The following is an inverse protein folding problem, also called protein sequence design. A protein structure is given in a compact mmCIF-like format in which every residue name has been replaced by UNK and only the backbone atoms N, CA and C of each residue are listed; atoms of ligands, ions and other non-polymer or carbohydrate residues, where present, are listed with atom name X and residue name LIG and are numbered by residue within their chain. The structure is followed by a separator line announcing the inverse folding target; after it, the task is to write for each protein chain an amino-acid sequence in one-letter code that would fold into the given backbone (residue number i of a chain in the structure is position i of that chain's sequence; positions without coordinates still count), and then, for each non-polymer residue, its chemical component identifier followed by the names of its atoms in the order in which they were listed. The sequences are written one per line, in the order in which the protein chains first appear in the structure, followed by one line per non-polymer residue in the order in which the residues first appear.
data_IF_861105286977
#
_entry.id   IF_861105286977
#
_cell.length_a   1.000
_cell.length_b   1.000
_cell.length_c   1.000
_cell.angle_alpha   90.00
_cell.angle_beta   90.00
_cell.angle_gamma   90.00
#
_symmetry.space_group_name_H-M   'P 1'
#
loop_
_entity.id
_entity.type
_entity.pdbx_description
1 polymer ?
#
# COMPACT_ATOMS: atom_id res chain seq x y z
N UNK A 1 -15.16 -0.06 -10.67
CA UNK A 1 -13.93 -0.07 -10.79
C UNK A 1 -12.91 -0.18 -12.06
N UNK A 2 -12.25 0.75 -13.06
CA UNK A 2 -11.88 0.82 -14.57
C UNK A 2 -10.42 -0.07 -14.19
N UNK A 3 -10.42 -1.14 -15.36
CA UNK A 3 -9.14 -1.59 -15.21
C UNK A 3 -8.69 -1.76 -16.49
N UNK A 4 -7.58 -1.17 -17.23
CA UNK A 4 -7.17 -0.53 -18.28
C UNK A 4 -6.58 -2.14 -18.76
N UNK A 5 -6.70 -1.96 -20.65
CA UNK A 5 -6.04 -2.91 -21.17
C UNK A 5 -4.73 -3.43 -20.24
N UNK A 6 -3.85 -2.15 -20.59
CA UNK A 6 -2.27 -2.51 -20.47
C UNK A 6 -2.60 -3.14 -18.94
N UNK A 7 -2.96 -2.55 -17.88
CA UNK A 7 -2.65 -3.35 -16.47
C UNK A 7 -3.43 -5.38 -16.69
N UNK A 8 -4.53 -5.13 -16.89
CA UNK A 8 -4.54 -6.67 -17.79
C UNK A 8 -3.62 -7.81 -18.05
N UNK A 9 -3.07 -7.11 -19.28
CA UNK A 9 -2.03 -7.38 -19.82
C UNK A 9 -1.17 -8.28 -19.10
N UNK A 10 -0.34 -6.93 -18.44
CA UNK A 10 0.55 -7.03 -17.44
C UNK A 10 0.53 -8.56 -16.23
N UNK A 11 -0.75 -8.30 -16.09
CA UNK A 11 -1.18 -9.38 -14.60
C UNK A 11 -1.05 -10.82 -15.78
N UNK A 12 -1.86 -10.83 -16.95
CA UNK A 12 -1.60 -12.33 -17.29
C UNK A 12 -0.40 -12.37 -17.66
N UNK A 13 0.72 -11.76 -18.31
CA UNK A 13 1.56 -11.91 -18.58
C UNK A 13 3.04 -12.42 -16.94
N UNK A 14 2.23 -11.97 -16.23
CA UNK A 14 2.86 -12.40 -14.54
C UNK A 14 2.79 -13.81 -14.97
N UNK A 15 1.99 -14.76 -15.14
CA UNK A 15 1.15 -15.79 -14.70
C UNK A 15 2.55 -16.65 -15.71
N UNK A 16 2.98 -16.13 -17.06
CA UNK A 16 3.47 -16.94 -17.96
C UNK A 16 5.61 -16.73 -17.39
N UNK A 17 5.56 -15.83 -16.55
CA UNK A 17 6.60 -15.05 -16.45
C UNK A 17 7.12 -16.20 -14.69
N UNK A 18 6.13 -15.99 -13.88
CA UNK A 18 6.56 -16.64 -12.48
C UNK A 18 5.40 -18.17 -12.60
N UNK A 19 6.07 -19.43 -12.91
CA UNK A 19 5.32 -20.68 -12.56
C UNK A 19 4.28 -20.68 -11.43
N UNK A 20 3.44 -20.05 -11.54
CA UNK A 20 1.92 -20.01 -10.62
C UNK A 20 0.37 -20.03 -11.44
N UNK A 21 0.26 -21.74 -11.19
CA UNK A 21 -1.24 -22.03 -11.48
C UNK A 21 -2.14 -21.14 -11.29
N UNK A 22 -2.94 -20.96 -11.77
CA UNK A 22 -3.62 -19.67 -11.27
C UNK A 22 -5.12 -20.37 -10.81
N UNK A 23 -5.32 -21.59 -11.19
CA UNK A 23 -6.18 -22.31 -10.03
C UNK A 23 -6.05 -22.83 -8.95
N UNK A 24 -4.36 -22.91 -8.63
CA UNK A 24 -3.97 -22.79 -7.38
C UNK A 24 -4.49 -24.41 -7.40
N UNK A 25 -4.87 -25.11 -5.96
CA UNK A 25 -5.14 -26.67 -5.86
C UNK A 25 -5.96 -26.99 -6.11
N UNK A 26 -7.11 -26.00 -7.15
CA UNK A 26 -7.86 -27.17 -7.50
C UNK A 26 -7.94 -27.33 -9.58
N UNK A 27 -8.83 -28.05 -9.36
CA UNK A 27 -8.27 -28.69 -10.86
C UNK A 27 -9.24 -27.00 -12.01
N UNK A 28 -8.53 -27.04 -12.44
CA UNK A 28 -9.14 -25.75 -13.86
C UNK A 28 -10.36 -25.63 -14.00
N UNK A 29 -11.34 -26.57 -14.41
CA UNK A 29 -12.21 -26.75 -14.22
C UNK A 29 -13.43 -26.96 -13.23
N UNK A 30 -13.01 -26.99 -11.70
CA UNK A 30 -13.49 -26.44 -10.43
C UNK A 30 -13.27 -25.45 -10.12
N UNK A 31 -11.99 -24.37 -10.94
CA UNK A 31 -11.81 -22.92 -10.81
C UNK A 31 -12.84 -22.54 -11.37
N UNK A 32 -12.55 -22.80 -12.57
CA UNK A 32 -13.56 -21.83 -13.67
C UNK A 32 -15.13 -22.09 -13.50
N UNK A 33 -15.48 -23.51 -12.40
CA UNK A 33 -16.98 -23.60 -12.47
C UNK A 33 -17.80 -22.73 -11.40
N UNK A 34 -16.78 -21.95 -10.51
CA UNK A 34 -16.85 -21.08 -9.88
C UNK A 34 -17.37 -19.20 -10.63
N UNK A 35 -16.83 -19.27 -11.43
CA UNK A 35 -16.80 -18.06 -12.05
C UNK A 35 -18.18 -18.16 -13.63
N UNK A 36 -18.42 -19.12 -14.00
CA UNK A 36 -18.83 -19.71 -15.31
C UNK A 36 -19.56 -21.17 -15.17
N UNK A 37 -21.10 -20.93 -15.69
CA UNK A 37 -21.77 -22.17 -15.36
C UNK A 37 -20.93 -22.90 -16.77
N UNK A 38 -19.87 -23.77 -16.45
CA UNK A 38 -19.40 -24.49 -17.47
C UNK A 38 -20.28 -25.72 -18.46
N UNK A 39 -21.25 -26.33 -17.55
CA UNK A 39 -22.15 -26.80 -18.33
C UNK A 39 -23.23 -26.51 -19.45
N UNK A 40 -23.11 -25.45 -19.66
CA UNK A 40 -24.16 -24.67 -20.22
C UNK A 40 -22.98 -23.97 -21.08
N UNK A 41 -21.52 -23.76 -21.00
CA UNK A 41 -20.92 -22.81 -21.91
C UNK A 41 -20.80 -24.19 -23.42
N UNK A 42 -20.75 -24.25 -24.56
CA UNK A 42 -20.78 -24.98 -24.94
C UNK A 42 -18.99 -25.60 -25.44
N UNK A 43 -18.46 -26.36 -25.60
CA UNK A 43 -16.90 -27.57 -26.15
C UNK A 43 -17.11 -26.59 -27.64
N UNK A 44 -15.76 -26.56 -27.57
CA UNK A 44 -15.32 -26.22 -28.89
C UNK A 44 -14.95 -27.83 -29.67
N UNK A 45 -14.46 -28.59 -28.54
CA UNK A 45 -14.24 -29.86 -29.36
C UNK A 45 -15.46 -30.89 -29.72
N UNK A 46 -16.12 -30.93 -30.78
CA UNK A 46 -17.36 -31.60 -30.94
C UNK A 46 -17.74 -33.21 -30.50
N UNK A 47 -16.35 -33.58 -29.85
CA UNK A 47 -16.66 -34.83 -28.97
C UNK A 47 -17.46 -34.45 -27.37
N UNK A 48 -17.44 -33.14 -27.55
CA UNK A 48 -18.02 -32.81 -25.73
C UNK A 48 -19.03 -32.14 -25.92
N UNK A 49 -19.94 -31.81 -25.30
CA UNK A 49 -21.16 -31.20 -25.38
C UNK A 49 -20.93 -29.65 -24.06
N UNK A 50 -19.83 -29.90 -23.28
CA UNK A 50 -20.13 -28.75 -22.85
C UNK A 50 -18.45 -28.26 -22.13
N UNK A 51 -17.96 -26.99 -22.24
CA UNK A 51 -16.61 -26.37 -22.02
C UNK A 51 -16.23 -27.20 -20.45
N UNK A 52 -17.15 -27.59 -19.67
CA UNK A 52 -16.64 -28.65 -18.39
C UNK A 52 -15.59 -29.56 -19.24
N UNK A 53 -16.46 -30.76 -19.84
CA UNK A 53 -16.02 -31.66 -19.84
C UNK A 53 -14.75 -31.22 -21.26
N UNK A 54 -15.03 -30.31 -22.09
CA UNK A 54 -13.66 -29.81 -23.03
C UNK A 54 -12.21 -29.63 -22.15
N UNK A 55 -12.61 -29.20 -21.16
CA UNK A 55 -11.76 -28.28 -20.05
C UNK A 55 -10.73 -29.67 -19.84
N UNK A 56 -11.41 -30.21 -18.88
CA UNK A 56 -11.50 -31.88 -18.30
C UNK A 56 -10.67 -32.67 -19.03
N UNK A 57 -11.13 -32.82 -20.35
CA UNK A 57 -10.27 -33.74 -21.27
C UNK A 57 -8.72 -33.09 -21.58
N UNK A 58 -8.80 -31.70 -21.94
CA UNK A 58 -7.60 -31.16 -22.47
C UNK A 58 -6.72 -30.99 -21.42
N UNK A 59 -7.24 -30.48 -20.33
CA UNK A 59 -6.40 -29.63 -19.86
C UNK A 59 -5.87 -30.06 -18.26
N UNK A 60 -6.87 -31.08 -17.70
CA UNK A 60 -6.71 -32.46 -17.14
C UNK A 60 -6.37 -33.45 -17.25
N UNK A 61 -6.75 -34.45 -18.16
CA UNK A 61 -6.22 -35.87 -18.33
C UNK A 61 -5.02 -36.02 -19.33
N UNK A 62 -5.08 -35.08 -20.63
CA UNK A 62 -4.44 -35.34 -21.51
C UNK A 62 -3.05 -34.05 -21.46
N UNK A 63 -3.30 -32.76 -21.05
CA UNK A 63 -2.09 -31.52 -20.79
C UNK A 63 -1.54 -31.53 -22.05
N UNK A 64 -2.73 -30.90 -23.51
CA UNK A 64 -2.56 -30.65 -24.87
C UNK A 64 -3.23 -29.25 -25.19
N UNK A 65 -3.57 -28.36 -24.29
CA UNK A 65 -3.32 -27.29 -24.83
C UNK A 65 -2.35 -26.35 -24.32
N UNK A 66 -2.54 -24.95 -24.63
CA UNK A 66 -1.27 -24.00 -24.03
C UNK A 66 -1.97 -23.63 -22.92
N UNK A 67 -0.75 -23.22 -21.36
CA UNK A 67 -1.20 -22.58 -20.43
C UNK A 67 -2.18 -21.38 -20.45
N UNK A 68 -1.58 -20.39 -21.75
CA UNK A 68 -2.82 -19.32 -22.07
C UNK A 68 -4.02 -19.49 -22.65
N UNK A 69 -4.58 -20.71 -22.60
CA UNK A 69 -5.51 -20.44 -23.11
C UNK A 69 -6.99 -20.09 -22.78
N UNK A 70 -6.76 -20.02 -21.55
CA UNK A 70 -8.13 -19.03 -20.54
C UNK A 70 -8.57 -17.75 -21.21
N UNK A 71 -6.49 -16.89 -21.43
CA UNK A 71 -6.90 -15.58 -22.05
C UNK A 71 -7.08 -15.36 -22.93
N UNK A 72 -7.41 -16.37 -24.02
CA UNK A 72 -7.42 -16.34 -25.14
C UNK A 72 -8.64 -16.29 -25.85
N UNK A 73 -8.97 -17.38 -25.00
CA UNK A 73 -10.51 -17.85 -25.32
C UNK A 73 -11.76 -17.49 -24.74
N UNK A 74 -12.55 -17.49 -26.31
CA UNK A 74 -13.92 -15.91 -26.68
C UNK A 74 -14.63 -16.64 -25.50
N UNK A 75 -14.93 -18.46 -25.21
CA UNK A 75 -16.06 -18.41 -24.28
C UNK A 75 -15.92 -17.70 -23.06
N UNK A 76 -14.78 -17.73 -22.56
CA UNK A 76 -14.73 -17.23 -21.22
C UNK A 76 -14.31 -15.37 -21.10
N UNK A 77 -13.48 -15.27 -22.11
CA UNK A 77 -13.16 -13.34 -22.39
C UNK A 77 -12.75 -13.05 -21.05
N UNK A 78 -11.85 -13.53 -20.10
CA UNK A 78 -11.39 -12.69 -19.33
C UNK A 78 -10.29 -11.94 -19.45
N UNK A 79 -9.68 -11.55 -20.83
CA UNK A 79 -8.59 -10.78 -20.74
C UNK A 79 -10.22 -9.06 -21.60
N UNK A 80 -10.21 -9.95 -22.66
CA UNK A 80 -11.66 -8.53 -22.88
C UNK A 80 -12.99 -8.39 -22.49
N UNK A 81 -12.95 -9.05 -21.47
CA UNK A 81 -14.41 -9.09 -20.96
C UNK A 81 -14.57 -7.83 -20.13
N UNK A 82 -15.32 -8.18 -18.97
CA UNK A 82 -15.90 -6.98 -18.11
C UNK A 82 -15.01 -6.59 -16.98
N UNK A 83 -14.76 -5.59 -16.72
CA UNK A 83 -14.01 -5.16 -15.27
C UNK A 83 -14.27 -6.02 -13.95
N UNK A 84 -15.76 -6.25 -13.62
CA UNK A 84 -16.49 -7.06 -12.96
C UNK A 84 -15.94 -8.74 -12.99
N UNK A 85 -15.45 -9.48 -14.12
CA UNK A 85 -15.05 -10.38 -14.72
C UNK A 85 -13.81 -10.55 -14.06
N UNK A 86 -13.08 -9.58 -14.53
CA UNK A 86 -11.46 -9.65 -14.06
C UNK A 86 -11.26 -9.75 -12.75
N UNK A 87 -11.82 -8.71 -12.31
CA UNK A 87 -11.95 -8.84 -10.56
C UNK A 87 -12.42 -9.94 -10.26
N UNK A 88 -13.13 -10.75 -10.40
CA UNK A 88 -13.64 -11.83 -9.94
C UNK A 88 -12.72 -12.90 -9.90
N UNK A 89 -12.10 -13.04 -10.58
CA UNK A 89 -11.00 -13.80 -11.59
C UNK A 89 -9.75 -13.42 -10.46
N UNK A 90 -9.28 -12.40 -10.29
CA UNK A 90 -8.16 -12.08 -9.56
C UNK A 90 -8.74 -12.13 -8.19
N UNK A 91 -9.41 -11.51 -7.62
CA UNK A 91 -10.25 -12.36 -6.10
C UNK A 91 -10.14 -13.93 -5.93
N UNK A 92 -10.66 -14.61 -6.74
CA UNK A 92 -10.67 -15.71 -6.85
C UNK A 92 -9.62 -16.56 -6.61
N UNK A 93 -8.55 -16.26 -7.62
CA UNK A 93 -7.48 -16.87 -7.66
C UNK A 93 -6.41 -16.76 -6.50
N UNK A 94 -6.67 -16.01 -5.59
CA UNK A 94 -5.98 -15.66 -4.06
C UNK A 94 -6.97 -16.35 -2.67
N UNK A 95 -8.26 -16.43 -3.58
CA UNK A 95 -8.68 -16.88 -2.24
C UNK A 95 -8.69 -18.17 -1.53
N UNK A 96 -8.60 -18.21 -0.08
CA UNK A 96 -8.30 -19.24 0.71
C UNK A 96 -8.98 -20.88 0.26
N UNK A 97 -9.71 -20.84 -0.63
CA UNK A 97 -10.18 -22.35 -1.34
C UNK A 97 -9.52 -22.78 -2.51
N UNK A 98 -8.82 -21.89 -2.66
CA UNK A 98 -7.80 -22.08 -4.54
C UNK A 98 -6.33 -21.91 -3.80
N UNK A 99 -5.64 -21.18 -2.48
CA UNK A 99 -4.27 -21.70 -2.19
C UNK A 99 -4.58 -21.19 -0.70
N UNK A 100 -3.03 -21.63 0.09
CA UNK A 100 -3.02 -20.70 1.46
C UNK A 100 -2.47 -19.60 1.24
N UNK A 101 -2.55 -19.38 2.49
CA UNK A 101 -2.56 -17.85 2.92
C UNK A 101 -0.83 -17.04 2.69
N UNK A 102 0.07 -17.82 2.52
CA UNK A 102 1.55 -17.16 1.99
C UNK A 102 1.67 -17.05 0.70
N UNK A 103 1.12 -18.34 -0.40
CA UNK A 103 0.66 -18.33 -1.66
C UNK A 103 -0.37 -17.01 -2.05
N UNK A 104 -1.68 -17.04 -1.24
CA UNK A 104 -2.21 -15.71 -1.75
C UNK A 104 -1.62 -14.33 -1.32
N UNK A 105 -1.01 -14.13 -0.07
CA UNK A 105 0.06 -12.70 -0.29
C UNK A 105 1.16 -12.79 -1.11
N UNK A 106 1.68 -13.47 -1.65
CA UNK A 106 2.89 -13.43 -2.41
C UNK A 106 1.92 -13.15 -3.75
N UNK A 107 0.79 -13.61 -4.00
CA UNK A 107 0.44 -13.21 -5.44
C UNK A 107 -0.51 -11.96 -5.60
N UNK A 108 -0.74 -11.40 -4.06
CA UNK A 108 -1.77 -9.77 -3.27
C UNK A 108 -0.84 -8.94 -3.95
N UNK A 109 0.86 -9.41 -3.66
CA UNK A 109 1.52 -8.32 -3.91
C UNK A 109 2.18 -8.49 -5.16
N UNK A 110 2.33 -9.25 -6.21
CA UNK A 110 2.30 -8.89 -7.57
C UNK A 110 1.51 -8.08 -8.17
N UNK A 111 -0.41 -8.75 -8.21
CA UNK A 111 -1.22 -7.93 -8.84
C UNK A 111 -0.96 -6.34 -7.96
N UNK A 112 -0.79 -5.96 -6.80
CA UNK A 112 -0.91 -4.80 -6.37
C UNK A 112 0.45 -3.73 -6.87
N UNK A 113 1.48 -4.46 -7.45
CA UNK A 113 2.38 -3.74 -8.45
C UNK A 113 2.11 -3.23 -9.94
N UNK A 114 1.20 -3.94 -9.94
CA UNK A 114 0.94 -3.78 -11.71
C UNK A 114 -1.16 -2.97 -11.18
N UNK A 115 -1.72 -3.30 -10.42
CA UNK A 115 -3.24 -2.94 -9.96
C UNK A 115 -2.42 -1.11 -9.84
N UNK A 116 -2.02 -0.91 -9.30
CA UNK A 116 -1.56 0.48 -8.14
C UNK A 116 -1.40 1.55 -9.38
N UNK A 117 -1.38 0.84 -10.95
CA UNK A 117 -1.53 2.16 -11.92
C UNK A 117 -3.01 2.69 -12.23
N UNK A 118 -3.56 2.01 -12.20
CA UNK A 118 -5.12 1.68 -12.37
C UNK A 118 -6.09 2.74 -10.93
N UNK A 119 -5.02 2.80 -10.13
CA UNK A 119 -5.55 3.28 -8.75
C UNK A 119 -6.06 2.19 -8.21
N UNK A 120 -6.25 0.90 -8.19
CA UNK A 120 -6.69 -0.19 -7.47
C UNK A 120 -6.01 -1.06 -6.19
N UNK A 121 -6.41 -1.96 -6.05
CA UNK A 121 -5.74 -2.58 -4.62
C UNK A 121 -6.81 -3.75 -3.96
N UNK A 122 -5.73 -5.36 -3.97
CA UNK A 122 -6.19 -5.81 -3.49
C UNK A 122 -6.11 -6.02 -1.41
N UNK A 123 -6.93 -6.21 -0.88
CA UNK A 123 -6.76 -5.70 0.71
C UNK A 123 -7.73 -6.80 1.23
N UNK A 124 -6.89 -7.41 2.58
CA UNK A 124 -7.80 -8.49 3.31
C UNK A 124 -9.78 -7.46 3.52
N UNK A 125 -10.20 -8.29 3.20
CA UNK A 125 -11.97 -7.85 3.46
C UNK A 125 -12.51 -8.91 3.83
N UNK A 126 -12.33 -9.28 5.26
CA UNK A 126 -12.86 -10.85 5.56
C UNK A 126 -12.25 -11.69 5.68
N UNK A 127 -12.42 -13.06 6.37
CA UNK A 127 -11.91 -14.15 6.55
C UNK A 127 -12.55 -15.32 6.70
N UNK A 128 -11.66 -16.64 5.64
CA UNK A 128 -12.69 -18.00 5.59
C UNK A 128 -11.53 -18.75 5.56
N UNK A 129 -11.99 -19.72 6.87
CA UNK A 129 -11.23 -20.93 7.37
C UNK A 129 -9.80 -19.88 8.18
N UNK A 130 -10.17 -18.95 9.00
CA UNK A 130 -8.72 -18.54 9.58
C UNK A 130 -7.81 -17.83 8.54
N UNK A 131 -8.34 -17.99 7.34
CA UNK A 131 -7.23 -16.88 6.11
C UNK A 131 -7.67 -15.91 5.74
N UNK A 132 -7.09 -14.79 5.00
CA UNK A 132 -7.63 -13.59 4.53
C UNK A 132 -8.50 -14.06 3.93
N UNK A 133 -9.57 -13.00 3.15
CA UNK A 133 -10.00 -13.04 1.91
C UNK A 133 -9.66 -11.83 1.26
N UNK A 134 -9.28 -11.68 0.11
CA UNK A 134 -8.77 -10.51 -0.60
C UNK A 134 -9.97 -9.75 -1.54
N UNK A 135 -10.00 -8.84 -1.04
CA UNK A 135 -10.87 -7.83 -2.28
C UNK A 135 -10.30 -6.30 -2.52
N UNK A 136 -10.61 -6.45 -4.51
CA UNK A 136 -10.25 -5.16 -5.11
C UNK A 136 -10.72 -4.12 -4.90
N UNK A 137 -10.42 -3.32 -3.98
CA UNK A 137 -11.09 -1.66 -3.79
C UNK A 137 -10.67 -1.10 -4.37
N UNK A 138 -10.88 0.35 -4.58
CA UNK A 138 -10.24 1.82 -5.06
C UNK A 138 -9.39 1.76 -4.01
N UNK A 139 -8.16 2.23 -4.65
CA UNK A 139 -6.98 2.70 -3.59
C UNK A 139 -7.35 4.35 -3.66
N UNK A 140 -7.92 4.54 -2.12
CA UNK A 140 -8.21 6.21 -2.21
C UNK A 140 -7.18 7.18 -2.61
N UNK A 141 -7.05 8.20 -2.59
CA UNK A 141 -5.88 9.24 -2.62
C UNK A 141 -5.16 9.47 -1.70
N UNK A 142 -3.63 8.44 -1.57
CA UNK A 142 -3.14 7.60 -0.24
C UNK A 142 -1.96 7.72 -1.17
N UNK A 143 -1.21 7.52 0.10
CA UNK A 143 0.25 7.31 -0.60
C UNK A 143 0.38 5.88 -0.46
N UNK A 144 -0.70 4.86 -0.59
CA UNK A 144 0.19 3.45 -0.73
C UNK A 144 -0.16 2.78 0.94
N UNK A 145 -0.82 1.75 1.04
CA UNK A 145 -1.18 1.09 2.33
C UNK A 145 0.39 1.06 3.30
N UNK A 146 1.66 1.49 2.47
CA UNK A 146 2.71 2.00 3.51
C UNK A 146 3.41 3.13 2.73
N UNK A 147 3.66 4.19 2.88
CA UNK A 147 4.67 5.32 2.51
C UNK A 147 6.24 4.17 2.05
N UNK A 148 5.82 4.19 0.87
CA UNK A 148 7.36 3.45 0.21
C UNK A 148 8.53 3.98 0.75
N UNK A 149 8.94 5.28 1.05
CA UNK A 149 9.78 5.90 1.51
C UNK A 149 10.21 5.43 2.92
N UNK A 150 9.08 5.75 3.71
CA UNK A 150 10.02 5.13 5.28
C UNK A 150 10.34 3.86 5.36
N UNK A 151 9.95 2.83 4.82
CA UNK A 151 9.84 1.32 4.24
C UNK A 151 11.49 1.16 3.65
N UNK A 152 11.74 1.85 2.70
CA UNK A 152 13.05 1.92 2.17
C UNK A 152 14.25 2.67 2.87
N UNK A 153 14.44 3.85 3.41
CA UNK A 153 15.43 4.61 3.95
C UNK A 153 16.59 3.63 4.71
N UNK A 154 17.47 3.25 4.41
CA UNK A 154 18.69 2.33 5.56
C UNK A 154 19.31 3.91 6.71
N UNK A 155 18.56 4.55 6.14
CA UNK A 155 19.75 5.98 6.78
C UNK A 155 19.52 6.48 8.32
N UNK A 156 18.81 5.81 8.76
CA UNK A 156 18.35 5.81 10.25
C UNK A 156 18.72 4.48 10.88
N UNK A 157 19.90 5.10 11.66
CA UNK A 157 20.16 3.65 12.61
C UNK A 157 19.51 2.95 13.44
N UNK A 158 17.84 3.07 13.30
CA UNK A 158 17.09 3.15 14.30
C UNK A 158 16.03 3.10 14.14
N UNK A 159 15.45 2.55 12.96
CA UNK A 159 14.20 2.39 12.05
C UNK A 159 13.33 1.81 12.43
N UNK A 160 13.58 0.66 13.91
CA UNK A 160 12.62 0.06 14.01
C UNK A 160 11.11 0.77 14.52
N UNK A 161 11.35 1.48 15.46
CA UNK A 161 10.65 2.23 15.84
C UNK A 161 9.42 2.74 14.69
N UNK A 162 10.06 3.39 14.05
CA UNK A 162 9.25 3.91 12.92
C UNK A 162 8.40 3.33 12.41
N UNK A 163 9.15 1.54 11.78
CA UNK A 163 8.12 0.51 11.19
C UNK A 163 6.95 0.03 12.05
N UNK A 164 7.18 0.14 13.64
CA UNK A 164 6.15 0.07 14.53
C UNK A 164 5.46 0.59 14.98
N UNK A 165 5.46 1.73 14.75
CA UNK A 165 4.16 2.97 14.36
C UNK A 165 3.13 2.74 12.85
N UNK A 166 4.18 2.88 11.84
CA UNK A 166 3.73 2.43 10.47
C UNK A 166 2.67 1.17 10.88
N UNK A 167 2.97 -0.16 11.41
CA UNK A 167 2.44 -0.67 11.51
C UNK A 167 1.33 -0.85 11.98
N UNK A 168 1.00 -0.16 13.54
CA UNK A 168 -0.31 -0.19 14.42
C UNK A 168 -0.63 0.79 13.50
N UNK A 169 -0.31 2.27 12.68
CA UNK A 169 -1.69 2.90 12.27
C UNK A 169 -2.50 2.11 10.86
N UNK A 170 -1.45 0.73 10.45
CA UNK A 170 -2.16 0.18 9.27
C UNK A 170 -2.82 -0.86 10.02
N UNK A 171 -2.74 -1.59 10.81
CA UNK A 171 -3.92 -2.59 12.13
C UNK A 171 -5.13 -1.97 11.92
N UNK A 172 -4.87 -0.53 12.80
CA UNK A 172 -5.62 0.15 13.27
C UNK A 172 -6.77 1.23 12.25
N UNK A 173 -6.16 1.20 11.52
CA UNK A 173 -6.82 2.64 9.98
C UNK A 173 -8.58 2.51 10.10
N UNK A 174 -8.76 1.23 9.50
CA UNK A 174 -10.31 1.06 9.66
C UNK A 174 -10.72 0.47 10.74
N UNK A 175 -10.20 -0.25 11.88
CA UNK A 175 -11.01 -0.74 13.13
C UNK A 175 -10.84 0.29 14.52
N UNK A 176 -9.82 0.99 14.55
CA UNK A 176 -9.65 1.44 15.59
C UNK A 176 -8.89 2.88 14.85
N UNK A 177 -9.80 3.70 14.56
CA UNK A 177 -8.95 5.22 14.02
C UNK A 177 -8.74 6.17 14.94
N UNK A 178 -9.06 6.32 15.95
CA UNK A 178 -8.80 6.97 17.02
C UNK A 178 -7.17 6.34 17.51
N UNK A 179 -6.73 5.08 17.35
CA UNK A 179 -5.56 4.67 17.70
C UNK A 179 -4.43 4.95 16.16
N UNK A 180 -4.97 4.93 15.25
CA UNK A 180 -4.31 5.68 14.19
C UNK A 180 -3.90 6.78 14.09
N UNK A 181 -4.61 7.64 14.37
CA UNK A 181 -4.17 8.92 15.04
C UNK A 181 -3.34 9.58 15.93
N UNK A 182 -3.19 8.87 17.07
CA UNK A 182 -2.59 9.00 17.99
C UNK A 182 -1.66 8.00 17.62
N UNK A 183 -1.00 6.86 16.80
CA UNK A 183 0.38 6.64 16.14
C UNK A 183 0.77 7.16 15.49
N UNK A 184 -0.20 8.20 14.24
CA UNK A 184 0.60 9.15 13.09
C UNK A 184 1.10 9.87 14.12
N UNK A 185 0.61 10.88 15.16
CA UNK A 185 1.58 11.52 16.18
C UNK A 185 2.98 11.09 16.42
N UNK A 186 2.49 9.81 17.65
CA UNK A 186 3.94 9.42 17.56
C UNK A 186 5.22 9.03 17.21
N UNK A 187 4.48 8.64 15.37
CA UNK A 187 5.23 8.54 14.59
C UNK A 187 6.24 9.89 14.19
N UNK A 188 5.59 11.26 13.95
CA UNK A 188 6.35 12.30 14.26
C UNK A 188 7.60 12.52 14.98
N UNK A 189 6.75 12.30 16.42
CA UNK A 189 7.15 12.42 17.62
C UNK A 189 8.59 11.74 17.52
N UNK A 190 8.90 10.54 16.97
CA UNK A 190 9.85 9.51 16.92
C UNK A 190 10.59 10.26 16.06
N UNK A 191 10.43 10.52 14.89
CA UNK A 191 11.07 10.52 13.79
C UNK A 191 11.81 11.93 13.95
N UNK A 192 11.34 12.81 14.49
CA UNK A 192 12.20 14.29 15.03
C UNK A 192 13.01 14.03 15.76
N UNK A 193 13.31 13.27 16.80
CA UNK A 193 13.77 12.75 17.64
C UNK A 193 14.96 12.01 17.30
N UNK A 194 14.63 11.52 16.25
CA UNK A 194 15.78 10.24 15.74
C UNK A 194 16.64 11.05 14.77
N UNK A 195 16.07 12.12 14.29
CA UNK A 195 16.71 13.06 13.40
C UNK A 195 17.76 14.10 14.10
N UNK A 196 17.24 14.63 15.12
CA UNK A 196 17.72 15.40 16.07
C UNK A 196 18.81 14.80 17.08
N UNK A 197 19.08 13.72 17.45
CA UNK A 197 19.75 12.86 17.78
C UNK A 197 20.85 12.69 17.21
N UNK A 198 20.36 12.15 15.65
CA UNK A 198 21.32 11.59 14.56
C UNK A 198 22.21 13.10 13.96
N UNK A 199 21.85 14.21 14.35
CA UNK A 199 22.43 15.58 13.54
C UNK A 199 22.89 16.04 15.20
N UNK A 200 23.08 15.36 16.47
CA UNK A 200 23.72 15.72 17.71
C UNK A 200 23.02 16.72 18.30
N UNK A 201 22.05 17.22 17.86
CA UNK A 201 21.02 18.42 18.59
C UNK A 201 20.16 17.71 19.81
N UNK A 202 20.64 18.55 20.77
CA UNK A 202 19.82 18.04 22.08
C UNK A 202 18.40 18.92 22.30
N UNK A 203 17.24 18.53 22.95
CA UNK A 203 16.14 18.67 23.11
C UNK A 203 15.91 18.61 24.82
N UNK A 204 15.22 19.21 25.01
CA UNK A 204 14.45 19.26 26.43
C UNK A 204 13.11 18.50 26.44
N UNK A 205 12.76 17.51 27.37
CA UNK A 205 11.78 16.53 27.58
C UNK A 205 10.33 17.12 27.82
N UNK A 206 10.55 18.14 28.22
CA UNK A 206 9.32 18.93 27.79
C UNK A 206 8.50 19.58 26.48
N UNK A 207 9.84 19.62 25.49
CA UNK A 207 9.40 19.88 24.01
C UNK A 207 8.01 19.18 23.22
N UNK A 208 7.03 19.55 22.85
CA UNK A 208 6.11 18.91 21.66
C UNK A 208 6.43 18.64 20.38
N UNK A 209 5.27 17.95 19.88
CA UNK A 209 5.83 18.03 18.31
C UNK A 209 6.08 19.25 17.53
N UNK A 210 5.56 20.28 17.45
CA UNK A 210 5.80 21.17 16.72
C UNK A 210 6.90 22.17 17.27
N UNK A 211 7.19 21.98 18.50
CA UNK A 211 8.97 22.41 19.07
C UNK A 211 9.67 21.72 18.46
N UNK A 212 10.13 20.24 18.44
CA UNK A 212 10.75 19.04 17.91
C UNK A 212 10.89 19.17 16.54
N UNK A 213 9.76 19.62 15.72
CA UNK A 213 9.91 19.97 13.95
C UNK A 213 10.62 20.99 14.05
N UNK A 214 10.09 22.38 14.25
CA UNK A 214 11.34 23.69 14.31
C UNK A 214 12.68 23.33 14.43
N UNK A 215 12.85 22.77 15.74
CA UNK A 215 14.40 22.34 15.35
C UNK A 215 14.87 21.09 14.49
N UNK A 216 14.38 20.61 13.92
CA UNK A 216 14.69 19.80 12.63
C UNK A 216 14.84 20.88 11.81
N UNK A 217 13.77 21.46 11.58
CA UNK A 217 14.12 22.50 10.20
C UNK A 217 15.20 23.27 10.84
N UNK A 218 15.62 23.49 11.55
CA UNK A 218 16.88 24.32 11.94
C UNK A 218 17.74 23.64 11.62
N UNK A 219 18.25 22.11 12.31
CA UNK A 219 19.28 21.42 12.19
C UNK A 219 19.45 21.03 10.41
N UNK A 220 18.60 20.89 10.17
CA UNK A 220 18.46 20.75 8.47
C UNK A 220 18.62 21.59 7.53
N UNK A 221 18.73 23.29 8.06
CA UNK A 221 19.21 24.20 7.34
C UNK A 221 17.82 24.44 6.50
N UNK A 222 16.88 23.88 6.89
CA UNK A 222 15.57 24.35 5.90
C UNK A 222 15.09 25.67 5.92
N UNK A 223 15.10 26.44 6.82
CA UNK A 223 15.13 27.94 7.27
C UNK A 223 15.86 28.31 6.70
N UNK A 224 16.83 28.26 5.80
CA UNK A 224 18.33 29.00 5.48
C UNK A 224 17.92 29.23 3.85
N UNK A 225 18.89 29.51 2.92
CA UNK A 225 18.70 29.48 1.59
C UNK A 225 19.01 28.15 0.97
N UNK A 226 18.07 27.75 1.24
CA UNK A 226 17.09 26.11 0.83
C UNK A 226 17.30 26.49 -0.92
N UNK A 227 17.68 27.16 -1.75
CA UNK A 227 17.53 27.24 -3.34
C UNK A 227 18.48 28.40 -3.56
N UNK A 228 19.82 27.88 -3.89
CA UNK A 228 20.66 28.08 -4.88
C UNK A 228 20.28 29.16 -5.66
N UNK A 229 20.61 30.48 -5.98
CA UNK A 229 20.26 31.56 -6.97
C UNK A 229 18.87 31.86 -6.74
N UNK A 230 18.16 31.66 -5.89
CA UNK A 230 16.42 32.33 -6.08
C UNK A 230 16.19 32.69 -4.33
N UNK A 231 16.54 33.35 -3.68
CA UNK A 231 15.88 33.90 -2.56
C UNK A 231 14.22 34.35 -2.60
N UNK A 232 13.94 34.17 -3.49
CA UNK A 232 12.16 34.14 -3.30
C UNK A 232 11.92 32.75 -3.20
N UNK A 233 12.56 31.48 -3.96
CA UNK A 233 12.22 30.83 -4.13
C UNK A 233 12.23 30.17 -2.63
N UNK A 234 13.33 30.21 -1.83
CA UNK A 234 13.62 29.99 -0.77
C UNK A 234 12.64 30.54 0.22
N UNK A 235 12.49 31.99 0.09
CA UNK A 235 11.29 32.36 1.14
C UNK A 235 10.09 31.77 0.99
N UNK A 236 9.30 31.12 -0.17
CA UNK A 236 8.62 30.11 -0.48
C UNK A 236 8.58 29.03 0.12
N UNK A 237 9.71 28.25 -0.09
CA UNK A 237 9.95 26.97 0.54
C UNK A 237 9.81 27.07 2.30
N UNK A 238 9.98 28.50 2.67
CA UNK A 238 10.41 28.68 4.31
C UNK A 238 9.04 28.43 4.79
N UNK A 239 7.60 29.43 3.73
CA UNK A 239 6.41 29.60 3.82
C UNK A 239 5.71 28.22 4.01
N UNK A 240 5.90 27.34 3.19
CA UNK A 240 5.42 25.89 3.32
C UNK A 240 5.84 24.86 4.30
N UNK A 241 7.09 25.48 4.77
CA UNK A 241 7.84 24.75 6.11
C UNK A 241 7.09 25.14 7.50
N UNK A 242 6.77 26.25 7.29
CA UNK A 242 6.17 26.95 8.71
C UNK A 242 4.63 26.52 8.38
N UNK A 243 3.94 26.44 7.09
CA UNK A 243 2.20 25.93 7.27
C UNK A 243 2.76 24.27 7.43
N UNK A 244 3.05 23.89 7.34
CA UNK A 244 3.68 22.30 7.76
C UNK A 244 3.62 22.51 9.32
N UNK A 245 4.37 23.24 10.05
CA UNK A 245 4.27 23.40 11.39
C UNK A 245 3.00 23.11 11.94
N UNK A 246 2.25 24.21 11.67
CA UNK A 246 0.54 24.42 11.91
C UNK A 246 -0.17 22.96 11.52
N UNK A 247 0.45 22.26 10.44
CA UNK A 247 -0.40 20.43 10.38
C UNK A 247 0.13 19.85 11.16
N UNK A 248 1.32 20.11 11.75
CA UNK A 248 1.91 18.77 13.10
C UNK A 248 1.25 19.55 14.14
N UNK A 249 0.92 20.27 14.48
CA UNK A 249 -0.03 21.29 15.46
C UNK A 249 -1.37 20.54 15.14
N UNK A 250 -2.04 20.55 14.46
CA UNK A 250 -3.70 20.28 14.56
C UNK A 250 -3.27 18.82 14.21
N UNK A 251 -2.58 18.11 14.03
CA UNK A 251 -2.28 16.65 14.47
C UNK A 251 -2.04 16.03 15.55
N UNK A 252 -1.27 16.83 16.75
CA UNK A 252 -1.48 17.17 17.97
C UNK A 252 -2.84 17.12 18.95
N UNK A 253 -3.47 18.41 18.44
CA UNK A 253 -4.90 18.53 18.91
C UNK A 253 -5.56 17.55 18.16
N UNK A 254 -5.71 16.94 17.06
CA UNK A 254 -6.64 16.02 16.68
C UNK A 254 -6.51 14.65 17.44
N UNK A 255 -5.58 14.45 17.85
CA UNK A 255 -5.13 13.50 18.64
C UNK A 255 -5.99 13.78 20.21
N UNK A 256 -5.43 14.93 20.66
CA UNK A 256 -6.29 15.25 22.18
C UNK A 256 -7.51 15.35 21.95
N UNK A 257 -8.34 15.82 20.87
CA UNK A 257 -9.94 15.89 20.49
C UNK A 257 -10.30 14.25 20.51
N UNK A 258 -9.93 14.08 19.17
CA UNK A 258 -11.01 12.37 19.03
C UNK A 258 -9.92 11.54 18.81
N UNK A 259 -8.47 11.12 19.36
CA UNK A 259 -7.60 10.38 19.15
C UNK A 259 -7.66 9.46 20.71
N UNK A 260 -6.96 8.80 20.73
CA UNK A 260 -6.44 7.90 22.33
C UNK A 260 -5.40 8.69 22.73
N UNK A 261 -5.95 10.26 23.32
CA UNK A 261 -5.45 10.80 24.27
C UNK A 261 -6.17 11.35 25.99
N UNK A 262 -5.20 10.82 26.56
CA UNK A 262 -5.69 10.80 28.32
C UNK A 262 -7.11 9.64 28.26
N UNK A 263 -7.20 9.11 29.52
CA UNK A 263 -8.51 8.15 29.53
C UNK A 263 -9.51 9.11 29.51
N UNK A 264 -10.87 8.77 28.80
CA UNK A 264 -11.96 9.20 28.17
C UNK A 264 -13.18 8.89 28.91
N UNK A 265 -14.00 9.55 29.12
CA UNK A 265 -15.25 8.90 29.45
C UNK A 265 -16.30 8.59 28.93
N UNK A 266 -15.91 8.94 27.43
CA UNK A 266 -16.42 8.79 26.25
C UNK A 266 -15.89 7.80 24.78
N UNK A 267 -16.78 7.32 24.14
CA UNK A 267 -15.99 6.63 22.84
C UNK A 267 -16.07 7.82 22.31
N UNK A 268 -14.35 7.48 21.16
CA UNK A 268 -14.25 8.49 20.55
C UNK A 268 -14.93 8.26 19.20
N UNK A 269 -15.49 9.67 17.87
CA UNK A 269 -16.03 9.84 17.06
C UNK A 269 -15.38 9.79 15.89
N UNK A 270 -14.03 8.97 16.16
CA UNK A 270 -13.03 9.11 14.85
C UNK A 270 -13.46 8.49 13.59
N UNK A 271 -13.45 8.70 12.73
CA UNK A 271 -13.92 8.19 11.39
C UNK A 271 -12.54 7.46 11.10
N UNK A 272 -12.88 6.69 10.16
CA UNK A 272 -11.35 6.24 9.01
C UNK A 272 -11.32 6.95 7.91
N UNK A 273 -11.79 8.20 7.90
CA UNK A 273 -11.59 9.55 6.53
C UNK A 273 -10.78 10.69 7.83
N UNK A 274 -11.00 10.58 9.32
CA UNK A 274 -10.21 11.13 9.70
C UNK A 274 -9.00 10.63 10.02
N UNK A 275 -8.40 9.45 10.39
CA UNK A 275 -7.34 8.88 10.45
C UNK A 275 -6.89 8.96 8.93
N UNK A 276 -7.31 8.52 8.05
CA UNK A 276 -6.37 8.32 6.57
C UNK A 276 -5.51 9.92 6.59
N UNK A 277 -6.63 11.11 6.82
CA UNK A 277 -5.92 12.35 6.65
C UNK A 277 -4.73 13.04 8.05
N UNK A 278 -4.99 12.55 8.99
CA UNK A 278 -3.49 12.35 10.07
C UNK A 278 -2.77 11.89 9.28
N UNK A 279 -2.73 10.44 8.93
CA UNK A 279 -1.52 9.72 8.58
C UNK A 279 -0.75 10.07 7.28
N UNK A 280 -1.80 10.71 6.20
CA UNK A 280 -1.51 11.33 5.12
C UNK A 280 -0.24 12.78 5.36
N UNK A 281 -0.58 13.53 6.28
CA UNK A 281 0.01 14.40 6.55
C UNK A 281 0.74 14.49 7.35
N UNK A 282 1.41 13.09 8.04
CA UNK A 282 2.23 12.26 8.84
C UNK A 282 3.37 11.97 7.50
N UNK A 283 2.79 11.45 7.03
CA UNK A 283 3.73 10.87 5.38
C UNK A 283 4.22 11.68 4.88
N UNK A 284 3.77 12.83 4.39
CA UNK A 284 3.98 13.83 3.76
C UNK A 284 5.27 14.83 4.33
N UNK A 285 5.06 15.08 6.02
CA UNK A 285 5.87 15.78 6.48
C UNK A 285 7.27 14.72 6.65
N UNK A 286 6.79 13.68 6.68
CA UNK A 286 7.97 12.19 7.08
C UNK A 286 9.03 11.96 5.84
N UNK A 287 8.51 11.79 4.86
CA UNK A 287 9.16 11.73 3.07
C UNK A 287 10.39 13.25 2.97
N UNK A 288 9.51 14.43 3.03
CA UNK A 288 10.27 15.45 2.68
C UNK A 288 11.19 15.14 3.94
N UNK A 289 11.31 15.64 4.94
CA UNK A 289 12.72 15.33 6.22
C UNK A 289 13.60 14.22 5.75
N UNK A 290 13.19 13.04 5.96
CA UNK A 290 13.96 11.83 5.63
C UNK A 290 14.70 12.42 4.10
N UNK A 291 13.99 12.68 3.10
CA UNK A 291 14.52 12.87 1.52
C UNK A 291 15.92 14.07 2.09
N UNK A 292 15.36 15.33 2.38
CA UNK A 292 16.24 16.02 3.08
C UNK A 292 17.45 15.86 3.90
N UNK A 293 17.45 14.86 4.14
CA UNK A 293 18.36 14.53 5.25
C UNK A 293 18.95 13.37 4.43
N UNK A 294 18.69 12.65 3.73
CA UNK A 294 19.74 11.76 2.46
C UNK A 294 20.60 12.81 2.03
N UNK A 295 20.00 13.84 1.02
CA UNK A 295 20.69 14.49 -0.04
C UNK A 295 21.29 15.14 0.74
N UNK A 296 21.21 15.48 2.27
CA UNK A 296 22.70 16.69 2.88
C UNK A 296 23.92 15.60 3.28
N UNK A 297 23.12 13.58 4.14
CA UNK A 297 24.39 13.13 3.77
C UNK A 297 25.56 12.62 2.77
N UNK A 298 24.40 12.66 1.18
CA UNK A 298 25.35 12.55 -0.05
C UNK A 298 26.01 13.88 -0.16
N UNK A 299 26.08 14.84 0.08
CA UNK A 299 26.85 16.32 -0.44
C UNK A 299 27.73 16.06 0.58
N UNK A 300 27.78 16.10 2.15
CA UNK A 300 28.99 16.25 3.01
C UNK A 300 29.88 14.56 2.50
N UNK A 301 29.42 13.78 2.27
CA UNK A 301 29.87 12.69 1.85
C UNK A 301 31.22 12.95 0.59
N UNK A 302 30.36 13.83 -0.22
CA UNK A 302 31.26 14.04 -1.77
C UNK A 302 32.84 15.43 -1.37
N UNK A 303 32.49 15.97 -0.33
CA UNK A 303 33.52 16.97 0.64
C UNK A 303 34.73 16.48 1.08
N UNK A 304 33.93 15.23 1.68
CA UNK A 304 34.97 14.76 2.66
C UNK A 304 35.87 14.00 1.40
N UNK A 305 36.16 13.69 0.31
CA UNK A 305 36.68 12.79 -0.54
C UNK A 305 38.06 13.81 -1.20
N UNK A 306 37.62 15.31 -1.21
CA UNK A 306 38.68 16.44 -1.88
C UNK A 306 39.20 16.89 -1.04
#
# INVERSE_FOLDING_TARGET
MKITDSTRRKIIDSYQLEPMAWSGQLSESEFLSRIFNLNEVRSTDNRFKTAYQDIQQHRERNDDWGDDYLFTDPRFNIQWGTDELFIQFLELTVHPLVRGAEQSSKIVGIYNKILRNDGLHLVADGEAKGQPVYKVKVRGSFHGDVPEVIARQPLLTDSGVLHEHLGRIKKSIGKDPASAIASSKELLESLFKLILDQEGVQYPAKDDVPDLYKKVGEALKINAESVKGSGKASQTIQKIFRTLTTTVQAIAELRNEIGTGHGRTTASIATEAHARLALNSTVTIAEFLLDTLARRKTETSAYELI
#
